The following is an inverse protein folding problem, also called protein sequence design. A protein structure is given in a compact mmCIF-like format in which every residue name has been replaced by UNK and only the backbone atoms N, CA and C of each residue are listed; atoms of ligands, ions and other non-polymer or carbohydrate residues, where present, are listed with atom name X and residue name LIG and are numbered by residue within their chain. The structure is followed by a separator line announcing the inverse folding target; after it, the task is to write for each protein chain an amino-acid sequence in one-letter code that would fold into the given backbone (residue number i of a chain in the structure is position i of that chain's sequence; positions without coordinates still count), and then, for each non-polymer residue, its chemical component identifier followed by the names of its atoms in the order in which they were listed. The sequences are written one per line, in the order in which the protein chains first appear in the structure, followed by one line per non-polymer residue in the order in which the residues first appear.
data_IF_057881273840
#
_entry.id   IF_057881273840
#
_cell.length_a   1.000
_cell.length_b   1.000
_cell.length_c   1.000
_cell.angle_alpha   90.00
_cell.angle_beta   90.00
_cell.angle_gamma   90.00
#
_symmetry.space_group_name_H-M   'P 1'
#
loop_
_entity.id
_entity.type
_entity.pdbx_description
1 polymer ?
#
# COMPACT_ATOMS: atom_id res chain seq x y z
N UNK A 1 -7.64 31.93 49.48
CA UNK A 1 -9.22 31.49 48.21
C UNK A 1 -8.45 30.95 47.22
N UNK A 2 -8.28 29.76 47.52
CA UNK A 2 -8.52 28.62 46.17
C UNK A 2 -8.40 27.13 46.44
N UNK A 3 -10.25 27.43 46.57
CA UNK A 3 -10.31 25.75 46.49
C UNK A 3 -11.76 25.71 45.96
N UNK A 4 -12.12 26.04 44.59
CA UNK A 4 -13.72 26.04 44.30
C UNK A 4 -13.40 25.90 42.58
N UNK A 5 -12.26 24.98 42.04
CA UNK A 5 -12.41 24.75 40.69
C UNK A 5 -11.96 23.01 40.05
N UNK A 6 -12.43 22.21 40.93
CA UNK A 6 -12.18 20.89 40.50
C UNK A 6 -13.43 19.72 40.54
N UNK A 7 -14.69 20.66 40.34
CA UNK A 7 -15.86 19.20 40.77
C UNK A 7 -16.38 19.64 38.90
N UNK A 8 -16.02 20.34 38.08
CA UNK A 8 -16.90 20.63 36.66
C UNK A 8 -15.73 19.79 35.58
N UNK A 9 -15.03 19.11 36.18
CA UNK A 9 -14.52 18.49 35.08
C UNK A 9 -14.65 17.15 34.44
N UNK A 10 -15.64 16.41 35.61
CA UNK A 10 -15.47 14.69 35.76
C UNK A 10 -17.03 14.53 35.01
N UNK A 11 -18.03 15.45 35.03
CA UNK A 11 -19.67 15.33 34.04
C UNK A 11 -19.03 15.51 32.47
N UNK A 12 -18.17 16.56 32.40
CA UNK A 12 -17.66 16.97 30.57
C UNK A 12 -17.48 15.18 30.04
N UNK A 13 -16.15 14.80 30.76
CA UNK A 13 -15.47 13.86 30.13
C UNK A 13 -16.58 12.56 30.26
N UNK A 14 -17.51 12.69 31.13
CA UNK A 14 -18.05 11.31 30.99
C UNK A 14 -19.57 11.77 29.91
N UNK A 15 -20.09 12.81 29.72
CA UNK A 15 -20.88 13.17 28.55
C UNK A 15 -20.24 13.09 27.32
N UNK A 16 -18.92 13.31 27.57
CA UNK A 16 -17.99 13.42 26.14
C UNK A 16 -17.75 11.46 25.87
N UNK A 17 -17.70 10.97 26.84
CA UNK A 17 -17.76 9.18 26.34
C UNK A 17 -18.95 8.51 26.08
N UNK A 18 -20.00 9.00 26.51
CA UNK A 18 -21.08 8.87 26.74
C UNK A 18 -21.56 9.25 25.09
N UNK A 19 -21.46 10.15 24.59
CA UNK A 19 -21.55 10.86 22.95
C UNK A 19 -20.64 10.27 21.69
N UNK A 20 -19.32 9.12 22.57
CA UNK A 20 -18.51 8.93 21.59
C UNK A 20 -19.04 7.54 21.08
N UNK A 21 -20.01 6.76 22.68
CA UNK A 21 -20.60 5.70 22.41
C UNK A 21 -21.97 5.19 21.64
N UNK A 22 -21.56 6.21 21.07
CA UNK A 22 -22.75 6.12 20.14
C UNK A 22 -22.71 4.50 19.24
N UNK A 23 -23.49 3.55 19.11
CA UNK A 23 -23.56 2.47 18.80
C UNK A 23 -23.34 2.50 17.25
N UNK A 24 -22.44 2.10 16.32
CA UNK A 24 -21.94 2.43 15.04
C UNK A 24 -23.28 1.54 14.30
N UNK A 25 -24.30 1.95 13.90
CA UNK A 25 -24.75 1.34 13.25
C UNK A 25 -24.70 1.85 11.42
N UNK A 26 -24.39 0.48 11.32
CA UNK A 26 -22.76 1.63 10.08
C UNK A 26 -23.06 1.22 8.46
N UNK A 27 -24.18 -0.36 8.09
CA UNK A 27 -24.23 -0.28 7.06
C UNK A 27 -25.18 0.43 6.63
N UNK A 28 -26.20 0.54 6.96
CA UNK A 28 -27.62 1.34 6.90
C UNK A 28 -27.09 2.84 6.32
N UNK A 29 -26.56 3.00 7.09
CA UNK A 29 -26.33 4.77 7.37
C UNK A 29 -25.61 4.90 5.86
N UNK A 30 -24.46 4.26 5.51
CA UNK A 30 -23.61 4.20 4.54
C UNK A 30 -24.59 4.63 2.79
N UNK A 31 -25.69 4.30 2.87
CA UNK A 31 -26.52 3.78 1.24
C UNK A 31 -28.50 4.34 2.19
N UNK A 32 -28.52 5.12 3.21
CA UNK A 32 -29.44 5.18 3.72
C UNK A 32 -29.46 6.55 4.48
N UNK A 33 -30.02 7.70 4.32
CA UNK A 33 -29.95 8.96 5.12
C UNK A 33 -31.13 9.03 5.98
N UNK A 34 -30.68 9.23 7.78
CA UNK A 34 -31.99 9.21 8.22
C UNK A 34 -33.13 9.94 7.96
N UNK A 35 -33.16 10.71 7.24
CA UNK A 35 -34.05 11.25 6.50
C UNK A 35 -35.00 10.04 5.91
N UNK A 36 -34.68 9.41 5.23
CA UNK A 36 -35.11 8.26 4.48
C UNK A 36 -36.04 7.56 5.54
N UNK A 37 -34.91 7.23 6.28
CA UNK A 37 -35.07 5.93 7.67
C UNK A 37 -36.44 6.50 8.49
N UNK A 38 -36.65 7.59 8.44
CA UNK A 38 -37.34 8.02 9.39
C UNK A 38 -38.93 8.37 8.30
N UNK A 39 -38.79 8.89 7.25
CA UNK A 39 -39.98 8.62 6.23
C UNK A 39 -40.18 7.32 5.98
N UNK A 40 -39.52 6.15 5.67
CA UNK A 40 -40.03 4.64 5.76
C UNK A 40 -41.34 4.56 7.12
N UNK A 41 -40.24 4.58 8.58
CA UNK A 41 -41.15 4.59 9.30
C UNK A 41 -41.99 5.02 9.68
N UNK A 42 -42.62 6.71 9.05
CA UNK A 42 -43.80 7.65 9.05
C UNK A 42 -44.70 6.92 8.10
N UNK A 43 -44.29 6.15 7.07
CA UNK A 43 -45.31 5.36 6.03
C UNK A 43 -46.03 4.24 6.84
N UNK A 44 -45.19 3.06 7.91
CA UNK A 44 -45.76 2.49 8.30
C UNK A 44 -46.56 2.80 9.26
N UNK A 45 -46.26 4.07 10.77
CA UNK A 45 -46.63 3.84 11.61
C UNK A 45 -47.38 5.44 12.43
N UNK A 46 -46.93 6.45 11.20
CA UNK A 46 -47.34 7.44 10.70
C UNK A 46 -46.13 8.58 11.52
N UNK A 47 -46.91 9.72 11.27
CA UNK A 47 -45.89 11.08 11.75
C UNK A 47 -45.44 11.42 12.69
N UNK A 48 -46.32 10.92 14.08
CA UNK A 48 -45.96 10.92 15.87
C UNK A 48 -46.74 10.06 16.74
N UNK A 49 -46.02 9.67 17.63
CA UNK A 49 -46.50 8.48 18.39
C UNK A 49 -45.40 7.45 18.54
N UNK A 50 -45.68 6.71 19.76
CA UNK A 50 -45.18 5.49 20.23
C UNK A 50 -44.37 4.73 19.05
N UNK A 51 -45.83 4.71 17.77
CA UNK A 51 -45.34 3.77 17.12
C UNK A 51 -44.43 3.48 16.48
N UNK A 52 -44.62 4.97 15.89
CA UNK A 52 -42.84 5.57 15.22
C UNK A 52 -41.76 5.42 16.21
N UNK A 53 -41.65 5.66 17.05
CA UNK A 53 -40.62 4.85 17.98
C UNK A 53 -40.18 2.99 17.79
N UNK A 54 -41.26 2.60 17.78
CA UNK A 54 -41.07 1.13 17.95
C UNK A 54 -40.89 0.41 16.51
N UNK A 55 -41.08 1.31 15.36
CA UNK A 55 -40.87 1.30 14.22
C UNK A 55 -39.37 1.61 13.80
N UNK A 56 -38.60 2.82 14.67
CA UNK A 56 -37.33 2.93 13.95
C UNK A 56 -36.63 1.86 15.28
N UNK A 57 -36.85 1.56 16.16
CA UNK A 57 -36.59 0.14 16.99
C UNK A 57 -36.04 -1.21 16.47
N UNK A 58 -37.07 -1.39 15.78
CA UNK A 58 -37.83 -2.16 14.70
C UNK A 58 -36.51 -2.62 13.75
N UNK A 59 -36.54 -1.11 12.94
CA UNK A 59 -35.71 -0.90 11.81
C UNK A 59 -34.29 -1.21 11.91
N UNK A 60 -33.92 -0.62 13.19
CA UNK A 60 -32.19 -1.11 13.80
C UNK A 60 -32.05 -1.73 13.94
N UNK A 61 -33.31 -2.85 14.74
CA UNK A 61 -32.17 -4.23 15.65
C UNK A 61 -32.51 -5.20 13.99
N UNK A 62 -33.53 -4.79 13.29
CA UNK A 62 -33.52 -5.78 11.85
C UNK A 62 -32.39 -6.06 11.30
N UNK A 63 -31.43 -4.94 11.04
CA UNK A 63 -30.19 -4.30 10.08
C UNK A 63 -29.17 -4.30 11.16
N UNK A 64 -28.92 -5.17 12.07
CA UNK A 64 -27.99 -4.45 13.06
C UNK A 64 -27.12 -5.54 12.83
N UNK A 65 -27.23 -6.55 12.38
CA UNK A 65 -26.40 -7.85 11.54
C UNK A 65 -25.18 -7.45 10.37
N UNK A 66 -25.70 -6.31 9.75
CA UNK A 66 -25.40 -5.71 8.42
C UNK A 66 -24.57 -4.50 8.85
N UNK A 67 -23.98 -4.55 9.91
CA UNK A 67 -23.18 -3.30 9.98
C UNK A 67 -21.80 -3.17 10.14
N UNK A 68 -21.01 -4.70 10.12
CA UNK A 68 -19.61 -4.96 9.85
C UNK A 68 -19.35 -5.95 8.44
N UNK A 69 -19.99 -5.37 7.59
CA UNK A 69 -20.24 -6.12 6.27
C UNK A 69 -18.54 -5.44 5.90
N UNK A 70 -17.56 -6.89 5.06
CA UNK A 70 -16.20 -6.07 4.63
C UNK A 70 -16.95 -6.96 3.18
N UNK A 71 -16.52 -5.81 1.89
CA UNK A 71 -16.79 -6.18 0.06
C UNK A 71 -15.42 -5.75 -0.23
N UNK A 72 -15.60 -6.17 -1.46
CA UNK A 72 -14.44 -5.40 -2.77
C UNK A 72 -15.19 -3.82 -2.74
N UNK A 73 -14.21 -3.31 -2.94
CA UNK A 73 -14.60 -1.90 -3.15
C UNK A 73 -15.29 -1.77 -4.29
N UNK A 74 -14.76 -2.73 -5.61
CA UNK A 74 -15.57 -2.68 -6.48
C UNK A 74 -17.02 -3.00 -7.10
N UNK A 75 -17.30 -3.74 -5.55
CA UNK A 75 -18.82 -4.25 -5.53
C UNK A 75 -19.48 -3.43 -4.59
N UNK A 76 -19.15 -2.17 -4.39
CA UNK A 76 -19.76 -1.36 -3.66
C UNK A 76 -21.02 -0.66 -4.45
N UNK A 77 -20.96 -0.37 -5.87
CA UNK A 77 -22.07 0.23 -6.67
C UNK A 77 -22.98 -0.37 -6.61
N UNK A 78 -23.09 -1.85 -6.93
CA UNK A 78 -23.53 -3.02 -6.62
C UNK A 78 -24.77 -3.15 -5.21
N UNK A 79 -23.51 -3.24 -4.36
CA UNK A 79 -24.85 -2.92 -2.73
C UNK A 79 -25.43 -1.72 -2.51
N UNK A 80 -25.14 -0.27 -2.71
CA UNK A 80 -26.05 0.30 -2.58
C UNK A 80 -27.16 0.27 -3.84
N UNK A 81 -27.10 -0.19 -5.32
CA UNK A 81 -28.18 0.11 -5.82
C UNK A 81 -29.26 -1.24 -5.18
N UNK A 82 -28.47 -2.08 -4.83
CA UNK A 82 -29.15 -3.19 -3.64
C UNK A 82 -30.47 -2.76 -2.22
N UNK A 83 -29.46 -1.83 -1.53
CA UNK A 83 -29.85 -0.93 -1.23
C UNK A 83 -31.10 0.01 -1.56
N UNK A 84 -31.26 0.90 -2.40
CA UNK A 84 -32.03 1.79 -3.36
C UNK A 84 -33.22 0.62 -3.11
N UNK A 85 -32.98 -0.22 -4.25
CA UNK A 85 -34.09 -1.40 -4.30
C UNK A 85 -34.96 -1.42 -2.99
N UNK A 86 -33.99 -2.35 -2.06
CA UNK A 86 -34.51 -2.64 -1.05
C UNK A 86 -35.62 -1.57 -0.08
N UNK A 87 -35.33 -0.11 -0.15
CA UNK A 87 -35.52 1.10 0.52
C UNK A 87 -36.89 1.08 -0.01
N UNK A 88 -37.00 1.57 -1.61
CA UNK A 88 -38.41 1.41 -2.39
C UNK A 88 -39.25 0.59 -2.46
N UNK A 89 -38.42 -0.99 -2.42
CA UNK A 89 -39.31 -1.83 -1.83
C UNK A 89 -40.53 -1.93 -0.93
N UNK A 90 -39.68 -1.65 0.16
CA UNK A 90 -40.14 -1.16 2.03
C UNK A 90 -41.60 0.73 1.52
N UNK A 91 -41.02 0.96 1.06
CA UNK A 91 -41.61 2.39 0.79
C UNK A 91 -42.97 1.70 -0.07
N UNK A 92 -42.96 0.49 -1.08
CA UNK A 92 -44.19 -0.11 -1.34
C UNK A 92 -45.12 -0.75 -0.85
N UNK A 93 -44.18 -1.41 0.15
CA UNK A 93 -44.90 -2.13 1.19
C UNK A 93 -45.70 -1.76 2.55
N UNK A 94 -44.97 -0.29 2.95
CA UNK A 94 -45.71 0.54 3.47
C UNK A 94 -47.08 1.51 3.25
N UNK A 95 -46.60 1.60 1.56
CA UNK A 95 -48.26 2.36 1.26
C UNK A 95 -49.53 0.86 0.73
N UNK A 96 -48.90 -0.45 0.56
CA UNK A 96 -49.84 -1.30 0.79
C UNK A 96 -50.64 -1.71 2.54
N UNK A 97 -49.97 -0.87 2.95
CA UNK A 97 -50.64 -0.90 4.55
C UNK A 97 -50.03 -2.40 5.24
N UNK A 98 -48.72 -2.63 4.79
CA UNK A 98 -47.80 -3.82 5.44
C UNK A 98 -47.72 -3.95 6.72
N UNK A 99 -47.16 -4.55 7.61
CA UNK A 99 -46.56 -4.43 9.03
C UNK A 99 -45.70 -4.56 8.82
N UNK A 100 -44.62 -3.18 9.51
CA UNK A 100 -42.90 -3.10 9.63
C UNK A 100 -42.63 -4.53 10.44
N UNK A 101 -43.26 -4.99 10.84
CA UNK A 101 -42.67 -6.42 11.68
C UNK A 101 -42.54 -7.25 10.80
N UNK A 102 -43.10 -7.60 9.96
CA UNK A 102 -42.69 -8.89 9.11
C UNK A 102 -42.14 -7.82 7.83
N UNK A 103 -41.72 -6.74 7.36
CA UNK A 103 -41.46 -6.10 6.25
C UNK A 103 -39.80 -5.81 6.72
N UNK A 104 -39.63 -5.30 7.74
CA UNK A 104 -38.17 -5.23 7.52
C UNK A 104 -37.26 -6.48 8.09
N UNK A 105 -37.64 -7.71 8.76
CA UNK A 105 -36.93 -8.49 8.56
C UNK A 105 -36.80 -9.32 7.45
N UNK A 106 -37.93 -9.46 6.68
CA UNK A 106 -37.73 -10.15 5.50
C UNK A 106 -37.13 -9.44 4.07
N UNK A 107 -37.04 -7.88 4.33
CA UNK A 107 -36.07 -7.03 3.71
C UNK A 107 -34.45 -7.46 4.02
N UNK A 108 -34.27 -7.45 5.19
CA UNK A 108 -33.31 -7.53 6.03
C UNK A 108 -32.82 -9.05 5.26
N UNK A 109 -33.26 -9.63 5.39
CA UNK A 109 -33.09 -11.56 4.74
C UNK A 109 -32.70 -11.24 3.47
N UNK A 110 -32.96 -10.68 2.33
CA UNK A 110 -32.98 -10.41 1.36
C UNK A 110 -31.53 -9.58 1.31
N UNK A 111 -31.54 -8.52 1.80
CA UNK A 111 -29.83 -8.07 1.87
C UNK A 111 -28.76 -8.51 2.54
N UNK A 112 -29.35 -9.88 3.06
CA UNK A 112 -27.79 -11.06 3.55
C UNK A 112 -27.82 -12.02 2.81
N UNK A 113 -28.91 -12.43 1.38
CA UNK A 113 -28.77 -13.19 0.52
C UNK A 113 -28.33 -12.13 -0.92
N UNK A 114 -27.90 -10.92 -0.72
CA UNK A 114 -27.61 -10.44 -1.76
C UNK A 114 -25.98 -9.87 -1.61
N UNK A 115 -25.66 -9.83 -0.13
CA UNK A 115 -24.40 -9.70 0.11
C UNK A 115 -23.70 -10.67 0.32
N UNK A 116 -24.32 -11.98 0.28
CA UNK A 116 -23.67 -13.16 0.39
C UNK A 116 -23.08 -13.97 -1.33
N UNK A 117 -23.95 -13.11 -2.01
CA UNK A 117 -23.58 -13.41 -3.40
C UNK A 117 -22.42 -12.02 -3.74
N UNK A 118 -21.88 -10.85 -3.13
CA UNK A 118 -20.66 -10.29 -3.65
C UNK A 118 -19.34 -10.88 -3.19
N UNK A 119 -18.48 -10.82 -4.15
CA UNK A 119 -17.25 -11.10 -3.91
C UNK A 119 -17.16 -10.64 -2.31
N UNK A 120 -16.00 -11.76 -1.83
CA UNK A 120 -15.48 -11.39 -0.84
C UNK A 120 -14.49 -10.48 -0.39
N UNK A 121 -14.21 -9.86 0.25
CA UNK A 121 -12.63 -8.38 -0.56
C UNK A 121 -11.76 -9.96 0.11
N UNK A 122 -10.65 -9.63 -0.89
CA UNK A 122 -9.55 -10.25 -0.79
C UNK A 122 -8.39 -10.53 0.68
N UNK A 123 -8.09 -10.78 0.88
CA UNK A 123 -7.35 -10.85 2.21
C UNK A 123 -6.09 -9.96 1.82
N UNK A 124 -5.51 -9.14 2.41
CA UNK A 124 -4.01 -8.62 2.32
C UNK A 124 -2.88 -9.84 2.47
N UNK A 125 -1.92 -9.44 1.56
CA UNK A 125 -1.30 -10.82 1.73
C UNK A 125 0.37 -9.57 2.40
N UNK A 126 0.67 -9.86 3.74
CA UNK A 126 1.95 -9.69 4.38
C UNK A 126 3.09 -10.18 3.60
N UNK A 127 4.44 -9.34 3.68
CA UNK A 127 4.67 -8.43 4.67
C UNK A 127 4.65 -7.09 3.90
N UNK A 128 4.70 -7.04 2.24
CA UNK A 128 5.11 -6.11 2.03
C UNK A 128 3.97 -5.61 0.54
N UNK A 129 4.31 -4.28 -0.14
CA UNK A 129 3.99 -3.68 -1.39
C UNK A 129 2.30 -3.02 -0.67
N UNK A 130 2.41 -2.17 -1.54
CA UNK A 130 0.83 -1.71 -2.01
C UNK A 130 -0.33 -2.15 -2.93
N UNK A 131 -1.04 -2.95 -1.90
CA UNK A 131 -1.95 -4.20 -2.81
C UNK A 131 -3.41 -3.44 -3.06
N UNK A 132 -3.32 -2.32 -4.16
CA UNK A 132 -4.68 -1.97 -4.48
C UNK A 132 -5.52 -2.41 -4.68
N UNK A 133 -5.46 -3.52 -5.45
CA UNK A 133 -6.81 -4.87 -5.62
C UNK A 133 -7.29 -5.68 -4.76
N UNK A 134 -6.53 -5.55 -3.05
CA UNK A 134 -6.79 -5.62 -2.08
C UNK A 134 -7.86 -4.37 -1.13
N UNK A 135 -8.51 -3.51 -2.10
CA UNK A 135 -8.99 -2.51 -1.52
C UNK A 135 -10.42 -2.58 -0.86
N UNK A 136 -10.85 -2.75 0.26
CA UNK A 136 -11.69 -3.19 0.69
C UNK A 136 -12.83 -1.90 0.76
N UNK A 137 -14.27 -1.90 0.93
CA UNK A 137 -15.14 -1.16 1.56
C UNK A 137 -15.69 -2.29 2.61
N UNK A 138 -15.49 -0.78 3.74
CA UNK A 138 -16.28 -1.55 4.94
C UNK A 138 -17.36 -0.61 5.28
N UNK A 139 -18.49 -0.73 5.43
CA UNK A 139 -19.17 -0.02 6.04
C UNK A 139 -19.56 0.31 7.12
N UNK A 140 -19.00 0.12 8.36
CA UNK A 140 -18.39 0.98 9.52
C UNK A 140 -18.09 2.21 8.94
N UNK A 141 -18.86 3.56 8.88
CA UNK A 141 -18.35 4.91 8.45
C UNK A 141 -17.94 5.23 6.93
N UNK A 142 -18.53 4.66 6.13
CA UNK A 142 -18.48 4.58 5.24
C UNK A 142 -16.53 4.84 4.90
N UNK A 143 -15.85 3.16 5.23
CA UNK A 143 -14.42 3.47 4.30
C UNK A 143 -14.33 2.69 3.56
N UNK A 144 -13.24 2.68 3.08
CA UNK A 144 -12.13 2.24 1.96
C UNK A 144 -10.98 1.91 2.26
N UNK A 145 -10.66 0.69 2.89
CA UNK A 145 -9.13 0.19 3.22
C UNK A 145 -8.20 -0.27 2.12
N UNK A 146 -7.29 0.23 2.02
CA UNK A 146 -6.02 -0.69 1.01
C UNK A 146 -5.23 -0.97 2.36
N UNK A 147 -4.80 -2.24 1.09
CA UNK A 147 -3.47 -2.69 1.79
C UNK A 147 -2.36 -1.89 1.66
N UNK A 148 -1.78 -1.47 2.84
CA UNK A 148 -0.67 -0.56 2.62
C UNK A 148 0.08 -1.07 3.59
N UNK A 149 1.63 -1.95 2.90
CA UNK A 149 2.43 -2.29 3.98
C UNK A 149 4.13 -1.67 3.56
N UNK A 150 5.56 -1.75 3.81
CA UNK A 150 6.65 -0.94 3.60
C UNK A 150 6.69 -1.64 2.17
N UNK A 151 7.01 -0.77 1.16
CA UNK A 151 7.34 -1.47 -0.17
C UNK A 151 8.39 -2.16 -0.42
N UNK A 152 8.97 -2.29 0.63
CA UNK A 152 10.30 -3.08 0.03
C UNK A 152 9.96 -4.60 1.04
N UNK A 153 9.93 -5.36 0.07
CA UNK A 153 9.54 -6.85 0.04
C UNK A 153 10.88 -7.61 0.05
N UNK A 154 10.53 -8.51 1.38
CA UNK A 154 11.14 -9.33 1.09
C UNK A 154 11.23 -10.56 0.02
N UNK A 155 12.78 -10.65 -0.85
CA UNK A 155 12.71 -11.22 -2.22
C UNK A 155 12.07 -12.78 -2.06
N UNK A 156 11.81 -13.37 -2.82
CA UNK A 156 10.49 -14.30 -2.78
C UNK A 156 11.28 -15.96 -2.47
N UNK A 157 11.48 -15.98 -1.18
CA UNK A 157 12.20 -17.61 -0.96
C UNK A 157 11.68 -18.80 -1.33
N UNK A 158 12.71 -19.53 -2.40
CA UNK A 158 12.59 -20.65 -2.91
C UNK A 158 13.92 -21.62 -2.10
N UNK A 159 12.90 -22.13 -0.67
CA UNK A 159 13.34 -22.66 -0.01
C UNK A 159 14.01 -22.36 1.29
N UNK A 160 13.35 -23.23 1.94
CA UNK A 160 13.73 -23.10 3.99
C UNK A 160 14.50 -21.62 4.40
N UNK A 161 13.81 -21.16 5.09
CA UNK A 161 13.86 -20.00 6.24
C UNK A 161 14.89 -19.05 5.67
N UNK A 162 14.63 -17.63 5.19
CA UNK A 162 15.36 -16.48 6.20
C UNK A 162 16.50 -16.01 5.13
N UNK A 163 16.42 -16.35 3.78
CA UNK A 163 17.80 -15.86 3.05
C UNK A 163 16.88 -14.89 2.14
N UNK A 164 17.48 -13.98 2.18
CA UNK A 164 16.82 -12.62 0.89
C UNK A 164 17.97 -13.33 -0.41
N UNK A 165 17.38 -13.32 -1.47
CA UNK A 165 17.42 -14.00 -2.76
C UNK A 165 19.18 -13.74 -2.89
N UNK A 166 19.63 -14.26 -2.64
CA UNK A 166 21.32 -14.05 -2.92
C UNK A 166 21.76 -14.74 -3.74
N UNK A 167 21.96 -14.48 -5.08
CA UNK A 167 22.25 -15.29 -6.79
C UNK A 167 23.81 -15.28 -6.63
N UNK A 168 24.44 -16.43 -6.33
CA UNK A 168 25.66 -16.55 -6.76
C UNK A 168 26.19 -17.24 -7.99
N UNK A 169 26.78 -16.54 -9.01
CA UNK A 169 26.73 -17.08 -10.28
C UNK A 169 28.45 -16.75 -10.28
N UNK A 170 28.85 -17.93 -11.79
CA UNK A 170 30.39 -18.03 -11.75
C UNK A 170 30.21 -16.76 -13.24
N UNK A 171 31.82 -15.81 -12.98
CA UNK A 171 32.10 -15.27 -14.17
C UNK A 171 32.00 -15.87 -15.62
N UNK A 172 30.93 -15.08 -16.38
CA UNK A 172 31.01 -15.47 -17.34
C UNK A 172 29.45 -16.46 -18.10
N UNK A 173 29.07 -16.84 -16.60
CA UNK A 173 27.76 -17.52 -16.93
C UNK A 173 26.51 -16.45 -16.64
N UNK A 174 25.17 -16.84 -16.45
CA UNK A 174 24.40 -15.48 -16.69
C UNK A 174 23.51 -15.59 -15.58
N UNK A 175 23.32 -14.21 -14.92
CA UNK A 175 22.30 -13.69 -14.17
C UNK A 175 21.09 -13.62 -14.66
N UNK A 176 19.67 -13.93 -13.72
CA UNK A 176 18.56 -13.78 -14.00
C UNK A 176 17.66 -13.33 -12.93
N UNK A 177 17.21 -12.46 -12.80
CA UNK A 177 16.34 -11.59 -11.50
C UNK A 177 14.70 -11.77 -11.95
N UNK A 178 13.53 -12.15 -11.22
CA UNK A 178 12.44 -12.02 -11.67
C UNK A 178 11.85 -11.15 -10.34
N UNK A 179 11.41 -10.19 -11.51
CA UNK A 179 10.66 -9.43 -9.86
C UNK A 179 8.95 -9.36 -10.51
N UNK A 180 8.48 -10.94 -8.88
CA UNK A 180 7.47 -10.72 -9.11
C UNK A 180 7.13 -10.85 -7.35
N UNK A 181 5.93 -10.42 -7.23
CA UNK A 181 5.22 -10.73 -5.95
C UNK A 181 4.37 -11.67 -5.69
N UNK A 182 4.02 -11.97 -4.74
CA UNK A 182 3.33 -13.01 -4.68
C UNK A 182 1.69 -12.55 -3.81
N UNK A 183 1.18 -11.32 -4.14
CA UNK A 183 0.07 -10.81 -4.18
C UNK A 183 -0.49 -10.35 -5.85
N UNK A 184 -1.84 -9.84 -5.91
CA UNK A 184 -2.01 -9.69 -7.36
C UNK A 184 -1.63 -8.46 -7.64
N UNK A 185 -1.52 -8.42 -8.49
CA UNK A 185 -0.86 -6.77 -9.17
C UNK A 185 -2.34 -6.07 -9.84
N UNK A 186 -2.57 -4.29 -10.62
CA UNK A 186 -3.44 -4.33 -11.31
C UNK A 186 -3.19 -4.86 -12.84
N UNK A 187 -3.97 -4.88 -13.63
CA UNK A 187 -4.06 -6.07 -15.00
C UNK A 187 -3.47 -4.79 -16.16
N UNK A 188 -3.46 -3.66 -16.02
CA UNK A 188 -3.01 -2.52 -16.64
C UNK A 188 -2.21 -1.69 -16.18
N UNK A 189 -1.51 -0.87 -17.07
CA UNK A 189 -0.33 0.28 -16.77
C UNK A 189 0.85 -0.32 -15.44
N UNK A 190 0.91 -1.58 -15.64
CA UNK A 190 2.42 -1.86 -14.67
C UNK A 190 3.60 -1.85 -15.72
N UNK A 191 3.85 -1.08 -14.82
CA UNK A 191 5.98 -0.97 -15.31
C UNK A 191 6.89 -0.91 -14.61
N UNK A 192 7.88 -1.77 -14.69
CA UNK A 192 9.18 -2.13 -13.69
C UNK A 192 10.43 -1.05 -14.15
N UNK A 193 10.94 -0.27 -13.30
CA UNK A 193 11.74 0.17 -12.84
C UNK A 193 13.31 -0.61 -12.48
N UNK A 194 14.40 -0.93 -13.19
CA UNK A 194 15.79 -1.48 -12.52
C UNK A 194 16.36 -0.69 -12.10
N UNK A 195 17.39 -0.82 -10.74
CA UNK A 195 18.36 0.63 -10.56
C UNK A 195 19.39 -0.88 -10.30
N UNK A 196 20.82 -0.52 -9.71
CA UNK A 196 21.99 -1.16 -9.32
C UNK A 196 22.40 -0.38 -8.91
N UNK A 197 23.32 -0.67 -7.32
CA UNK A 197 24.19 -0.43 -6.18
C UNK A 197 25.61 -1.44 -6.35
N UNK A 198 26.40 -0.87 -7.38
CA UNK A 198 27.66 -1.99 -7.53
C UNK A 198 28.43 -2.01 -6.41
N UNK A 199 29.67 -2.34 -7.05
CA UNK A 199 31.03 -2.20 -6.03
C UNK A 199 31.05 -4.08 -5.06
N UNK A 200 30.61 -4.65 -5.26
CA UNK A 200 29.79 -5.87 -4.46
C UNK A 200 28.61 -4.98 -3.10
N UNK A 201 28.20 -3.98 -3.56
CA UNK A 201 27.52 -3.45 -1.81
C UNK A 201 26.50 -3.89 -1.55
N UNK A 202 26.17 -5.05 -0.37
CA UNK A 202 24.89 -5.42 -0.31
C UNK A 202 23.83 -4.25 0.93
N UNK A 203 23.17 -3.46 0.21
CA UNK A 203 22.53 -2.62 0.67
C UNK A 203 20.67 -2.18 0.17
N UNK A 204 20.19 -1.99 1.30
CA UNK A 204 18.63 -1.53 0.55
C UNK A 204 18.37 0.00 0.67
N UNK A 205 19.64 1.13 0.76
CA UNK A 205 19.36 2.19 0.89
C UNK A 205 19.52 2.62 -0.43
N UNK A 206 18.36 3.29 -0.87
CA UNK A 206 18.15 4.07 -2.37
C UNK A 206 19.02 4.93 -3.31
N UNK A 207 19.82 5.99 -1.89
CA UNK A 207 21.14 6.06 -2.41
C UNK A 207 22.13 6.13 -3.44
N UNK A 208 22.74 4.90 -3.04
CA UNK A 208 23.13 4.20 -3.89
C UNK A 208 22.97 3.45 -5.32
N UNK A 209 21.67 3.65 -5.70
CA UNK A 209 21.21 3.05 -6.47
C UNK A 209 21.44 4.03 -7.59
N UNK A 210 21.90 3.01 -9.13
CA UNK A 210 21.30 3.76 -10.13
C UNK A 210 20.53 3.31 -10.91
N UNK A 211 19.83 4.00 -12.24
CA UNK A 211 19.28 3.69 -12.94
C UNK A 211 19.61 2.26 -14.29
N UNK A 212 19.53 1.21 -14.14
CA UNK A 212 19.80 0.45 -15.87
C UNK A 212 19.39 1.28 -16.87
N UNK A 213 19.77 1.64 -17.58
CA UNK A 213 19.29 2.10 -19.16
C UNK A 213 18.76 0.79 -19.62
N UNK A 214 17.34 0.72 -20.85
CA UNK A 214 16.97 -0.20 -21.18
C UNK A 214 16.72 -1.76 -20.77
N UNK A 215 16.69 -1.58 -19.32
CA UNK A 215 16.11 -2.81 -18.10
C UNK A 215 14.27 -2.78 -18.17
N UNK A 216 13.96 -3.41 -18.55
CA UNK A 216 12.39 -3.04 -19.37
C UNK A 216 11.53 -4.75 -18.88
N UNK A 217 10.31 -4.65 -18.04
CA UNK A 217 9.64 -5.73 -17.84
C UNK A 217 10.06 -6.03 -16.69
N UNK A 218 9.66 -7.55 -16.38
CA UNK A 218 9.47 -8.17 -14.76
C UNK A 218 10.73 -9.09 -14.69
N UNK A 219 11.59 -8.85 -15.69
CA UNK A 219 12.48 -9.75 -16.07
C UNK A 219 14.03 -9.29 -16.49
N UNK A 220 14.75 -9.34 -15.45
CA UNK A 220 16.32 -8.15 -15.88
C UNK A 220 17.50 -9.98 -16.56
N UNK A 221 18.44 -9.32 -17.08
CA UNK A 221 19.14 -10.70 -17.21
C UNK A 221 20.35 -9.95 -18.05
N UNK A 222 21.29 -10.58 -17.26
CA UNK A 222 22.92 -10.21 -17.72
C UNK A 222 23.38 -11.28 -18.28
N UNK A 223 24.01 -11.40 -19.16
CA UNK A 223 25.00 -12.47 -19.62
C UNK A 223 25.95 -11.54 -20.80
N UNK A 224 26.79 -12.01 -20.72
CA UNK A 224 27.89 -12.45 -19.94
C UNK A 224 27.95 -12.27 -18.25
N UNK A 225 27.56 -12.83 -17.12
CA UNK A 225 28.05 -12.15 -16.04
C UNK A 225 29.55 -11.76 -15.89
N UNK A 226 30.16 -10.48 -15.15
CA UNK A 226 31.24 -10.01 -14.64
C UNK A 226 31.47 -9.95 -13.21
N UNK A 227 32.47 -9.51 -12.99
CA UNK A 227 32.86 -9.45 -11.43
C UNK A 227 32.23 -8.04 -10.81
N UNK A 228 32.43 -6.86 -11.87
CA UNK A 228 31.49 -5.55 -11.97
C UNK A 228 30.13 -5.76 -12.13
N UNK A 229 29.76 -6.52 -11.97
CA UNK A 229 28.02 -6.85 -11.63
C UNK A 229 27.55 -7.37 -10.51
N UNK A 230 28.87 -7.76 -9.69
CA UNK A 230 28.47 -7.57 -8.05
C UNK A 230 27.91 -6.30 -7.49
N UNK A 231 27.09 -6.85 -6.79
CA UNK A 231 26.18 -5.58 -6.13
C UNK A 231 24.81 -6.19 -5.87
N UNK A 232 23.81 -5.10 -5.07
CA UNK A 232 22.76 -4.98 -5.34
C UNK A 232 21.86 -4.66 -6.43
N UNK A 233 20.77 -5.05 -6.92
CA UNK A 233 19.46 -4.79 -7.81
C UNK A 233 18.12 -4.50 -7.20
N UNK A 234 18.03 -3.36 -7.29
CA UNK A 234 16.78 -3.09 -6.78
C UNK A 234 15.60 -2.85 -8.28
N UNK A 235 14.30 -3.61 -7.90
CA UNK A 235 13.36 -3.64 -8.86
C UNK A 235 12.37 -2.60 -8.00
N UNK A 236 11.63 -2.01 -8.99
CA UNK A 236 10.24 -1.20 -8.71
C UNK A 236 8.90 -1.93 -9.22
N UNK A 237 7.88 -2.30 -8.77
CA UNK A 237 6.87 -2.21 -9.67
C UNK A 237 6.19 -0.91 -9.70
N UNK A 238 5.50 -0.57 -10.41
CA UNK A 238 4.86 1.07 -10.37
C UNK A 238 3.98 0.58 -11.72
N UNK A 239 2.87 1.22 -11.10
CA UNK A 239 1.02 1.23 -11.56
C UNK A 239 1.15 2.72 -11.66
N UNK A 240 0.81 3.12 -12.83
CA UNK A 240 0.45 4.94 -13.28
C UNK A 240 1.61 5.76 -12.34
N UNK A 241 2.53 5.06 -12.10
CA UNK A 241 4.29 6.00 -11.95
C UNK A 241 4.06 6.15 -10.36
N UNK A 242 2.89 5.15 -9.82
CA UNK A 242 3.32 5.15 -8.21
C UNK A 242 3.74 3.54 -8.11
N UNK A 243 4.75 3.75 -7.22
CA UNK A 243 5.18 2.89 -6.46
C UNK A 243 4.38 1.36 -5.53
N UNK A 244 3.80 0.87 -6.26
CA UNK A 244 3.54 -0.73 -5.69
C UNK A 244 4.19 -1.42 -5.05
N UNK A 245 5.67 -2.05 -5.31
CA UNK A 245 6.18 -2.58 -4.17
C UNK A 245 7.91 -2.53 -4.78
N UNK A 246 8.39 -3.05 -4.13
CA UNK A 246 10.18 -2.92 -4.71
C UNK A 246 10.62 -4.21 -3.54
N UNK A 247 11.28 -4.81 -4.66
CA UNK A 247 12.20 -6.12 -4.99
C UNK A 247 14.14 -5.64 -4.68
N UNK A 248 14.67 -6.92 -3.82
CA UNK A 248 16.42 -6.38 -3.77
C UNK A 248 16.28 -7.72 -3.88
N UNK A 249 17.81 -7.74 -4.88
CA UNK A 249 18.44 -8.85 -5.39
C UNK A 249 20.23 -8.88 -5.18
N UNK A 250 20.57 -9.68 -4.64
CA UNK A 250 22.26 -9.58 -4.57
C UNK A 250 23.22 -10.63 -5.43
N UNK A 251 23.48 -9.69 -6.04
CA UNK A 251 24.66 -11.04 -6.88
C UNK A 251 25.99 -10.63 -6.67
N UNK A 252 26.50 -12.42 -6.26
CA UNK A 252 28.01 -12.76 -5.63
C UNK A 252 28.07 -13.01 -6.96
N UNK A 253 29.40 -12.53 -7.48
CA UNK A 253 30.06 -13.39 -8.43
C UNK A 253 31.49 -13.73 -8.36
N UNK A 254 31.74 -15.12 -8.21
CA UNK A 254 33.06 -16.27 -7.83
C UNK A 254 33.39 -16.26 -8.94
N UNK A 255 34.50 -16.46 -8.84
CA UNK A 255 36.26 -17.17 -9.52
C UNK A 255 36.19 -16.69 -11.15
N UNK A 256 37.10 -17.12 -11.78
CA UNK A 256 37.25 -16.69 -12.82
C UNK A 256 36.52 -18.23 -13.98
N UNK A 257 36.27 -17.68 -15.03
CA UNK A 257 35.39 -19.33 -15.31
C UNK A 257 37.18 -20.02 -16.25
N UNK A 258 36.62 -21.35 -16.30
CA UNK A 258 38.11 -22.38 -17.22
C UNK A 258 38.91 -20.96 -18.47
N UNK A 259 40.03 -21.12 -18.55
CA UNK A 259 41.08 -20.77 -19.05
C UNK A 259 40.89 -20.80 -20.87
N UNK A 260 39.99 -21.60 -20.93
CA UNK A 260 39.50 -21.99 -22.60
C UNK A 260 38.39 -20.90 -22.59
N UNK A 261 37.47 -20.41 -21.61
CA UNK A 261 36.53 -19.82 -21.88
C UNK A 261 36.80 -18.48 -21.71
N UNK A 262 37.84 -17.99 -21.56
CA UNK A 262 39.04 -16.61 -21.34
C UNK A 262 39.35 -16.59 -22.61
N UNK A 263 39.80 -17.35 -23.31
CA UNK A 263 40.46 -17.39 -24.77
C UNK A 263 39.58 -17.16 -25.61
N UNK A 264 38.01 -17.67 -25.73
CA UNK A 264 36.85 -17.84 -26.88
C UNK A 264 36.37 -16.10 -25.98
N UNK A 265 36.02 -15.33 -24.90
CA UNK A 265 35.95 -14.81 -24.83
C UNK A 265 36.87 -13.40 -25.34
N UNK A 266 37.89 -13.46 -25.53
CA UNK A 266 38.90 -12.77 -26.14
C UNK A 266 39.13 -13.04 -27.61
N UNK A 267 39.06 -13.97 -28.14
CA UNK A 267 38.33 -14.40 -29.39
C UNK A 267 37.60 -13.75 -29.85
N UNK A 268 36.36 -13.80 -29.25
CA UNK A 268 34.70 -12.85 -29.30
C UNK A 268 35.08 -11.35 -29.66
N UNK A 269 35.68 -10.76 -28.79
CA UNK A 269 35.96 -9.30 -28.35
C UNK A 269 36.76 -8.94 -29.52
N UNK A 270 38.06 -9.64 -29.98
CA UNK A 270 38.43 -9.56 -30.92
C UNK A 270 37.84 -9.62 -32.58
N UNK A 271 36.50 -10.00 -32.97
CA UNK A 271 36.00 -10.21 -34.00
C UNK A 271 34.51 -9.37 -34.01
N UNK A 272 34.51 -8.38 -32.52
CA UNK A 272 33.28 -7.71 -32.44
C UNK A 272 34.18 -6.15 -32.11
N UNK A 273 35.39 -5.87 -32.10
CA UNK A 273 35.53 -4.54 -32.55
C UNK A 273 35.38 -3.79 -33.61
N UNK A 274 34.39 -4.15 -34.66
CA UNK A 274 34.09 -3.20 -35.17
C UNK A 274 32.51 -2.87 -35.11
N UNK A 275 31.94 -3.30 -33.68
CA UNK A 275 30.50 -2.64 -33.11
C UNK A 275 30.88 -1.83 -32.14
N UNK A 276 30.58 -0.14 -31.92
CA UNK A 276 30.73 0.70 -31.22
C UNK A 276 30.34 0.06 -29.93
N UNK A 277 31.34 0.77 -29.22
CA UNK A 277 31.97 0.39 -27.72
C UNK A 277 30.48 0.91 -27.07
N UNK A 278 30.11 -0.01 -26.49
CA UNK A 278 28.92 0.22 -25.07
C UNK A 278 29.75 -0.28 -23.92
N UNK A 279 31.18 0.29 -23.17
CA UNK A 279 31.48 0.33 -22.13
C UNK A 279 30.78 1.36 -20.87
N UNK A 280 30.03 0.94 -20.47
CA UNK A 280 30.07 0.98 -19.22
C UNK A 280 30.36 0.53 -18.48
N UNK A 281 31.56 0.77 -17.67
CA UNK A 281 32.24 0.91 -16.77
C UNK A 281 31.45 1.16 -15.67
N UNK A 282 30.42 0.63 -14.77
CA UNK A 282 29.86 0.99 -13.21
C UNK A 282 31.29 1.34 -12.61
N UNK A 283 31.87 2.40 -12.41
CA UNK A 283 32.45 3.05 -11.05
C UNK A 283 31.57 3.14 -10.31
N UNK A 284 32.72 2.45 -8.92
CA UNK A 284 31.55 2.92 -7.57
C UNK A 284 31.22 4.36 -7.52
N UNK A 285 30.73 5.39 -7.56
CA UNK A 285 29.80 6.18 -7.70
C UNK A 285 30.12 6.72 -6.04
N UNK A 286 30.90 7.37 -5.99
CA UNK A 286 31.43 8.51 -4.64
C UNK A 286 31.11 10.04 -5.28
N UNK A 287 29.79 10.28 -4.47
CA UNK A 287 29.35 11.56 -4.58
C UNK A 287 30.84 12.61 -4.09
N UNK A 288 31.17 13.46 -5.12
CA UNK A 288 31.66 14.64 -4.44
C UNK A 288 31.28 15.54 -3.37
N UNK A 289 32.68 16.09 -2.50
CA UNK A 289 31.04 17.18 -1.61
C UNK A 289 30.13 18.21 -1.97
N UNK A 290 30.90 18.40 -3.08
CA UNK A 290 30.07 19.78 -3.94
C UNK A 290 29.18 19.14 -4.68
N UNK A 291 28.53 17.42 -5.47
CA UNK A 291 27.90 17.28 -5.39
C UNK A 291 26.71 17.01 -4.70
N UNK A 292 27.22 16.51 -3.26
CA UNK A 292 25.98 15.79 -2.21
C UNK A 292 25.18 17.37 -1.76
N UNK A 293 26.16 18.55 -1.49
CA UNK A 293 25.45 19.94 -1.29
C UNK A 293 25.11 20.75 -3.06
N UNK A 294 25.03 20.41 -3.88
CA UNK A 294 24.15 20.32 -4.59
C UNK A 294 22.56 19.71 -5.02
N UNK A 295 22.45 19.17 -4.31
CA UNK A 295 21.13 18.24 -4.22
C UNK A 295 20.07 19.16 -3.41
N UNK A 296 18.59 19.62 -3.88
CA UNK A 296 17.43 20.14 -3.21
C UNK A 296 17.39 19.35 -1.64
N UNK A 297 17.57 18.17 -1.91
CA UNK A 297 17.15 17.64 -0.48
C UNK A 297 18.65 17.78 1.08
N UNK A 298 19.59 17.80 -0.14
CA UNK A 298 20.63 18.45 0.92
C UNK A 298 19.99 19.64 2.12
N UNK A 299 19.11 20.18 1.85
CA UNK A 299 18.60 21.65 2.21
C UNK A 299 17.62 21.90 2.88
N UNK A 300 17.57 20.05 3.40
CA UNK A 300 16.27 19.98 4.24
C UNK A 300 15.98 20.96 5.99
N UNK A 301 15.21 21.55 6.02
CA UNK A 301 15.22 22.73 7.23
C UNK A 301 16.29 21.66 8.53
N UNK A 302 16.15 20.41 8.59
CA UNK A 302 17.00 19.47 9.63
C UNK A 302 18.55 20.07 9.36
N UNK A 303 18.88 19.06 8.49
CA UNK A 303 20.70 19.81 7.58
C UNK A 303 21.05 21.27 7.89
N UNK A 304 20.69 22.13 7.54
CA UNK A 304 20.57 23.85 7.28
C UNK A 304 20.82 23.49 9.11
N UNK A 305 20.00 23.54 10.23
CA UNK A 305 20.50 23.63 11.33
C UNK A 305 22.20 23.06 11.63
N UNK A 306 21.93 21.55 11.19
CA UNK A 306 23.25 21.05 11.20
C UNK A 306 24.28 21.82 10.68
N UNK A 307 24.66 22.15 9.55
CA UNK A 307 25.58 22.85 9.02
C UNK A 307 25.76 23.93 9.27
N UNK A 308 24.48 25.03 9.98
CA UNK A 308 24.74 26.21 10.76
C UNK A 308 25.58 26.20 11.83
N UNK A 309 25.19 24.83 12.62
CA UNK A 309 25.88 24.79 14.15
C UNK A 309 27.42 24.07 13.77
N UNK A 310 28.00 23.54 12.91
CA UNK A 310 28.96 22.91 12.49
C UNK A 310 30.12 24.33 11.74
N UNK A 311 29.19 25.12 11.34
CA UNK A 311 29.93 26.22 10.33
C UNK A 311 29.98 27.69 11.92
N UNK A 312 28.92 27.55 13.06
CA UNK A 312 29.43 28.20 13.96
C UNK A 312 30.55 27.91 14.92
N UNK A 313 30.67 26.23 15.26
CA UNK A 313 31.45 25.73 16.17
C UNK A 313 32.84 25.93 15.44
N UNK A 314 33.03 26.31 14.14
CA UNK A 314 34.25 26.15 13.28
C UNK A 314 34.68 27.69 13.59
N UNK A 315 34.16 28.80 13.78
CA UNK A 315 34.01 29.77 13.68
C UNK A 315 34.69 30.21 15.20
N UNK A 316 33.75 29.51 16.20
CA UNK A 316 34.36 29.61 17.65
C UNK A 316 35.64 29.53 17.51
N UNK A 317 36.36 28.05 16.76
CA UNK A 317 37.45 27.50 17.38
C UNK A 317 38.75 28.48 16.74
N UNK A 318 38.58 29.34 15.22
CA UNK A 318 39.22 30.04 14.97
C UNK A 318 39.08 31.43 15.61
N UNK A 319 38.56 31.69 16.30
CA UNK A 319 38.25 33.02 17.45
C UNK A 319 39.13 32.80 18.48
N UNK A 320 39.54 31.23 18.67
CA UNK A 320 39.93 31.09 20.18
C UNK A 320 41.57 30.52 20.22
N UNK A 321 41.84 30.54 18.78
CA UNK A 321 43.22 30.69 18.26
C UNK A 321 43.82 31.62 17.76
N UNK A 322 43.44 32.76 18.19
CA UNK A 322 44.37 33.97 17.90
C UNK A 322 43.92 35.09 18.76
#
# INVERSE_FOLDING_TARGET
MALLARDSAVPCALVVLTVFRAPAWACLICFTSYKERTRICQMFAGTQGPELEKCQEAFSSAFADLADIEINYDDRSHLHDAFTQMTHSLQETAAAQGSFNVAFPDAAEKMRKVIKKLKGAQACVPPCGFQDVARRFLCYGCYSKACNFPLDCPGERRGLEGEETDLTVTRGQQAKFSCTVNFQLPKEEITYSWKFAGGGLRTQDQSYFRDIPRAQGYLARIRPVQPTHSGTFSCSILHDQRPLARLYFFLNVTSAPPRGEIELQVSFRKVLRGAPKETETLEPWRPSLGELLARPEALTPGNQCLLAALAAVASASATLMV
#
